data_IF_734142153982
#
_entry.id   IF_734142153982
#
_cell.length_a   1.000
_cell.length_b   1.000
_cell.length_c   1.000
_cell.angle_alpha   90.00
_cell.angle_beta   90.00
_cell.angle_gamma   90.00
#
_symmetry.space_group_name_H-M   'P 1'
#
loop_
_entity.id
_entity.type
_entity.pdbx_description
1 polymer ?
#
# COMPACT_ATOMS: atom_id res chain seq x y z
N UNK A 1 -12.24 10.20 18.71
CA UNK A 1 -11.06 9.29 18.01
C UNK A 1 -9.79 9.68 18.07
N UNK A 2 -8.89 8.86 18.79
CA UNK A 2 -7.63 9.00 18.57
C UNK A 2 -6.89 9.52 16.80
N UNK A 3 -6.50 10.60 16.59
CA UNK A 3 -5.62 10.67 15.22
C UNK A 3 -4.35 10.11 15.71
N UNK A 4 -4.11 9.41 14.63
CA UNK A 4 -2.59 8.85 14.79
C UNK A 4 -1.78 9.36 14.82
N UNK A 5 -0.25 9.61 14.54
CA UNK A 5 0.47 10.23 14.65
C UNK A 5 1.67 9.70 13.98
N UNK A 6 2.58 10.67 13.34
CA UNK A 6 3.76 10.73 12.42
C UNK A 6 4.91 10.52 13.07
N UNK A 7 5.89 10.47 12.72
CA UNK A 7 7.13 10.77 13.65
C UNK A 7 8.55 10.67 12.50
N UNK A 8 9.13 12.15 12.47
CA UNK A 8 9.97 11.59 10.98
C UNK A 8 11.13 11.32 11.72
N UNK A 9 11.61 10.26 10.80
CA UNK A 9 13.09 9.31 11.29
C UNK A 9 14.13 9.90 11.41
N UNK A 10 14.49 11.25 10.85
CA UNK A 10 15.85 12.24 10.81
C UNK A 10 15.61 12.83 11.81
N UNK A 11 14.64 13.99 11.54
CA UNK A 11 15.03 15.12 12.54
C UNK A 11 13.56 14.82 14.26
N UNK A 12 13.36 13.86 14.00
CA UNK A 12 12.35 13.61 15.40
C UNK A 12 10.79 14.30 15.43
N UNK A 13 10.29 15.32 14.61
CA UNK A 13 9.44 16.13 14.31
C UNK A 13 8.03 14.73 14.25
N UNK A 14 6.95 15.49 14.95
CA UNK A 14 5.30 14.61 14.84
C UNK A 14 4.75 15.54 14.32
N UNK A 15 4.22 14.90 13.70
CA UNK A 15 2.99 15.41 13.09
C UNK A 15 2.13 14.40 13.11
N UNK A 16 0.44 15.16 12.34
CA UNK A 16 -0.92 14.46 12.95
C UNK A 16 -0.92 13.47 10.89
N UNK A 17 -1.49 12.69 11.33
CA UNK A 17 -1.89 11.83 10.33
C UNK A 17 -3.49 12.54 9.74
N UNK A 18 -4.00 13.51 10.06
CA UNK A 18 -5.01 13.66 9.99
C UNK A 18 -5.40 14.83 8.38
N UNK A 19 -4.49 14.81 8.04
CA UNK A 19 -4.24 15.65 6.60
C UNK A 19 -3.04 15.18 5.97
N UNK A 20 -3.20 15.48 4.45
CA UNK A 20 -2.14 14.79 3.19
C UNK A 20 -0.39 15.21 3.80
N UNK A 21 0.28 13.88 3.96
CA UNK A 21 1.36 14.25 4.45
C UNK A 21 1.90 13.56 3.69
N UNK A 22 2.89 13.08 2.76
CA UNK A 22 4.43 12.42 2.57
C UNK A 22 5.19 11.99 2.77
N UNK A 23 5.86 13.41 3.39
CA UNK A 23 7.18 13.86 4.06
C UNK A 23 7.30 15.03 4.97
N UNK A 24 8.36 14.76 5.85
CA UNK A 24 8.65 16.17 6.76
C UNK A 24 9.50 17.15 6.03
N UNK A 25 9.36 18.52 6.57
CA UNK A 25 9.91 19.54 5.97
C UNK A 25 11.45 19.43 5.96
N UNK A 26 11.38 18.61 6.59
CA UNK A 26 13.00 18.47 6.77
C UNK A 26 14.17 17.24 5.27
N UNK A 27 12.99 17.29 4.56
CA UNK A 27 13.45 15.97 3.35
C UNK A 27 12.90 14.50 4.15
N UNK A 28 13.13 14.17 5.44
CA UNK A 28 12.85 12.78 6.01
C UNK A 28 11.52 12.03 5.71
N UNK A 29 11.67 10.61 5.71
CA UNK A 29 10.22 9.81 5.78
C UNK A 29 9.59 9.91 7.14
N UNK A 30 8.20 9.56 6.79
CA UNK A 30 7.44 9.96 8.31
C UNK A 30 7.04 8.32 8.64
N UNK A 31 7.48 7.80 9.79
CA UNK A 31 6.88 6.75 10.48
C UNK A 31 5.72 6.74 10.97
N UNK A 32 4.80 5.89 11.18
CA UNK A 32 3.17 5.97 12.21
C UNK A 32 4.05 5.70 13.25
N UNK A 33 3.78 6.62 14.25
CA UNK A 33 4.32 6.48 15.78
C UNK A 33 3.41 5.46 16.34
N UNK A 34 3.80 4.67 17.16
CA UNK A 34 3.31 3.63 18.28
C UNK A 34 1.35 3.78 18.67
N UNK A 35 0.83 2.82 18.41
CA UNK A 35 -0.51 2.85 19.00
C UNK A 35 -0.34 2.31 20.57
N UNK A 36 -1.51 2.34 20.94
CA UNK A 36 -1.78 2.01 22.17
C UNK A 36 -1.59 0.28 22.40
N UNK A 37 -1.18 -0.40 21.15
CA UNK A 37 -0.81 -1.42 21.09
C UNK A 37 -1.95 -2.73 20.86
N UNK A 38 -2.05 -3.45 20.56
CA UNK A 38 -3.19 -4.56 20.23
C UNK A 38 -2.81 -5.89 20.57
N UNK A 39 -4.21 -6.41 21.14
CA UNK A 39 -4.64 -7.29 21.64
C UNK A 39 -5.21 -8.29 20.94
N UNK A 40 -5.25 -9.72 20.74
CA UNK A 40 -5.77 -10.64 20.39
C UNK A 40 -7.24 -10.74 20.30
N UNK A 41 -7.58 -10.67 21.85
CA UNK A 41 -9.36 -10.34 21.67
C UNK A 41 -10.02 -9.29 20.79
N UNK A 42 -8.98 -8.07 20.02
CA UNK A 42 -9.37 -7.23 19.55
C UNK A 42 -9.54 -7.76 17.70
N UNK A 43 -9.81 -8.95 17.76
CA UNK A 43 -9.25 -9.98 16.56
C UNK A 43 -10.67 -9.73 16.28
N UNK A 44 -11.46 -9.24 14.77
CA UNK A 44 -12.56 -9.62 14.65
C UNK A 44 -12.84 -10.93 13.88
N UNK A 45 -13.24 -12.25 14.67
CA UNK A 45 -13.08 -13.72 14.10
C UNK A 45 -13.80 -13.79 12.94
N UNK A 46 -15.04 -13.00 13.08
CA UNK A 46 -16.28 -13.07 12.17
C UNK A 46 -15.49 -12.74 10.48
N UNK A 47 -14.69 -12.04 10.56
CA UNK A 47 -13.96 -11.18 9.23
C UNK A 47 -12.77 -12.26 8.72
N UNK A 48 -13.35 -12.53 7.44
CA UNK A 48 -12.13 -13.43 7.01
C UNK A 48 -10.92 -12.80 6.15
N UNK A 49 -10.54 -10.88 6.44
CA UNK A 49 -9.74 -10.28 5.40
C UNK A 49 -8.64 -9.70 5.97
N UNK A 50 -8.15 -8.73 6.01
CA UNK A 50 -7.32 -8.16 6.49
C UNK A 50 -7.47 -7.13 7.60
N UNK A 51 -9.69 -6.75 7.40
CA UNK A 51 -9.70 -5.78 8.29
C UNK A 51 -10.60 -6.55 9.67
N UNK A 52 -9.76 -7.59 9.43
CA UNK A 52 -10.01 -8.47 10.85
C UNK A 52 -9.15 -7.54 12.22
N UNK A 53 -8.27 -6.76 11.56
CA UNK A 53 -7.06 -6.44 12.56
C UNK A 53 -7.30 -5.08 12.83
N UNK A 54 -8.40 -4.23 12.38
CA UNK A 54 -8.88 -2.80 12.09
C UNK A 54 -8.32 -2.06 13.16
N UNK A 55 -8.61 -2.58 14.37
CA UNK A 55 -8.13 -1.85 15.69
C UNK A 55 -6.77 -1.75 15.79
N UNK A 56 -5.96 -2.39 15.11
CA UNK A 56 -4.41 -2.18 14.94
C UNK A 56 -3.93 -1.26 13.69
N UNK A 57 -4.85 -0.94 12.53
CA UNK A 57 -5.04 -0.25 11.23
C UNK A 57 -4.68 0.89 11.57
N UNK A 58 -4.92 1.99 12.34
CA UNK A 58 -4.85 3.65 12.25
C UNK A 58 -5.44 4.14 11.79
N UNK A 59 -6.68 3.91 11.02
CA UNK A 59 -7.69 4.36 10.46
C UNK A 59 -8.99 5.01 11.03
N UNK A 60 -9.29 6.17 10.54
CA UNK A 60 -10.16 6.78 11.81
C UNK A 60 -11.46 6.42 11.65
N UNK A 61 -11.69 5.41 10.14
CA UNK A 61 -13.40 4.21 10.27
C UNK A 61 -12.80 3.34 9.60
N UNK A 62 -14.22 2.53 9.37
CA UNK A 62 -13.90 1.19 8.60
C UNK A 62 -13.36 1.30 6.82
N UNK A 63 -12.70 0.57 6.15
CA UNK A 63 -12.79 1.04 4.93
C UNK A 63 -13.50 0.76 4.00
N UNK A 64 -13.09 2.17 2.89
CA UNK A 64 -14.00 2.53 2.09
C UNK A 64 -14.29 1.56 0.91
N UNK A 65 -12.80 1.39 0.33
CA UNK A 65 -12.33 0.22 -0.45
C UNK A 65 -11.89 -0.68 0.14
N UNK A 66 -12.13 -1.93 -0.47
CA UNK A 66 -11.34 -3.93 0.03
C UNK A 66 -12.22 -4.14 -1.26
N UNK A 67 -11.10 -5.47 -1.28
CA UNK A 67 -11.13 -6.34 -2.79
C UNK A 67 -11.04 -7.41 -1.81
N UNK A 68 -11.38 -7.62 -0.43
CA UNK A 68 -11.36 -9.06 0.13
C UNK A 68 -9.79 -9.62 0.31
N UNK A 69 -8.96 -8.26 0.23
CA UNK A 69 -7.20 -9.08 0.81
C UNK A 69 -7.04 -9.21 1.92
N UNK A 70 -6.17 -10.17 2.05
CA UNK A 70 -5.72 -10.68 3.61
C UNK A 70 -6.36 -12.40 3.92
N UNK A 71 -6.35 -12.59 5.00
CA UNK A 71 -6.63 -13.77 5.09
C UNK A 71 -6.35 -14.97 4.39
N UNK A 72 -4.77 -15.07 3.90
CA UNK A 72 -4.78 -15.80 2.98
C UNK A 72 -4.19 -17.16 3.36
N UNK A 73 -4.26 -18.55 2.68
CA UNK A 73 -3.75 -19.41 3.04
C UNK A 73 -3.09 -19.75 3.87
N UNK A 74 -2.44 -20.65 5.53
CA UNK A 74 -1.21 -21.33 5.65
C UNK A 74 -1.04 -22.60 5.82
N UNK A 75 -0.30 -22.67 4.59
CA UNK A 75 -0.12 -24.21 4.66
C UNK A 75 0.66 -24.93 5.04
N UNK A 76 0.59 -26.39 5.76
CA UNK A 76 1.29 -27.36 6.49
C UNK A 76 1.93 -28.33 5.35
N UNK A 77 3.51 -28.24 5.47
CA UNK A 77 4.12 -29.59 4.53
C UNK A 77 5.55 -29.83 5.94
N UNK A 78 5.75 -30.57 4.90
CA UNK A 78 6.96 -32.01 5.52
C UNK A 78 7.71 -31.17 4.29
N UNK A 79 9.11 -30.50 4.70
CA UNK A 79 10.14 -29.90 3.55
C UNK A 79 10.85 -30.62 3.86
N UNK A 80 12.17 -31.22 3.90
CA UNK A 80 13.16 -31.86 3.69
C UNK A 80 13.32 -32.47 5.59
N UNK A 81 12.22 -33.08 5.64
CA UNK A 81 12.20 -33.47 7.36
C UNK A 81 11.73 -32.66 8.07
N UNK A 82 11.44 -31.23 8.09
CA UNK A 82 11.09 -30.53 9.02
C UNK A 82 9.73 -29.83 8.44
N UNK A 83 8.75 -29.56 9.41
CA UNK A 83 7.56 -29.49 9.11
C UNK A 83 7.93 -27.57 9.14
N UNK A 84 6.70 -27.38 7.78
CA UNK A 84 6.90 -25.59 7.57
C UNK A 84 5.90 -25.34 7.05
N UNK A 85 5.61 -24.49 7.89
CA UNK A 85 4.51 -23.65 6.93
C UNK A 85 4.63 -22.17 6.19
N UNK A 86 3.38 -22.24 4.81
CA UNK A 86 3.83 -21.53 3.58
C UNK A 86 2.27 -20.79 3.58
N UNK A 87 2.65 -18.91 4.07
CA UNK A 87 1.84 -18.14 4.09
C UNK A 87 1.39 -17.71 2.75
N UNK A 88 0.45 -18.47 2.28
CA UNK A 88 0.39 -18.23 0.62
C UNK A 88 -0.31 -16.77 0.12
N UNK A 89 0.74 -15.34 -0.23
CA UNK A 89 0.41 -13.96 0.07
C UNK A 89 -0.21 -13.93 -2.00
N UNK A 90 0.46 -15.05 -2.50
CA UNK A 90 0.00 -15.37 -4.27
C UNK A 90 -1.20 -15.25 -4.02
N UNK A 91 -2.15 -15.14 -3.53
CA UNK A 91 -3.89 -15.63 -3.38
C UNK A 91 -4.13 -14.15 -2.67
N UNK A 92 -3.49 -13.02 -3.05
CA UNK A 92 -3.92 -11.76 -2.87
C UNK A 92 -4.48 -11.16 -4.18
N UNK A 93 -5.52 -9.79 -3.82
CA UNK A 93 -6.67 -10.04 -5.02
C UNK A 93 -5.36 -9.64 -6.16
N UNK A 94 -4.14 -9.12 -6.46
CA UNK A 94 -3.32 -8.73 -7.43
C UNK A 94 -2.41 -9.86 -7.66
N UNK A 95 -2.78 -11.09 -6.50
CA UNK A 95 -1.43 -11.77 -6.67
C UNK A 95 -0.34 -11.89 -5.74
N UNK A 96 0.09 -10.38 -4.75
CA UNK A 96 1.20 -10.25 -3.93
C UNK A 96 0.72 -9.98 -2.76
N UNK A 97 1.96 -10.07 -1.86
CA UNK A 97 1.77 -9.28 -0.21
C UNK A 97 1.34 -7.62 -0.44
N UNK A 98 1.80 -6.89 -2.03
CA UNK A 98 1.89 -5.27 -1.78
C UNK A 98 0.43 -4.68 -1.46
N UNK A 99 -0.95 -5.62 -1.46
CA UNK A 99 -1.86 -5.68 -1.16
C UNK A 99 -2.38 -5.21 -0.02
N UNK A 100 -1.74 -5.47 0.77
CA UNK A 100 -2.13 -5.59 2.28
C UNK A 100 -1.38 -3.80 2.66
N UNK A 101 -0.66 -3.81 2.16
CA UNK A 101 0.00 -2.30 2.49
C UNK A 101 -0.90 -0.92 1.36
N UNK A 102 -1.02 -1.22 0.63
CA UNK A 102 -2.01 -0.80 -0.59
C UNK A 102 -3.47 -0.71 0.23
N UNK A 103 -3.82 -1.41 0.48
CA UNK A 103 -4.98 -1.40 1.46
C UNK A 103 -5.26 -0.44 2.30
N UNK A 104 -4.35 -0.58 3.00
CA UNK A 104 -4.73 0.19 4.18
C UNK A 104 -4.01 1.67 4.17
N UNK A 105 -2.77 2.12 3.29
CA UNK A 105 -2.55 3.42 2.27
C UNK A 105 -3.62 3.68 1.80
N UNK A 106 -4.14 3.42 1.06
CA UNK A 106 -5.41 3.89 -0.03
C UNK A 106 -6.63 4.35 0.88
N UNK A 107 -7.13 3.92 1.79
CA UNK A 107 -8.14 4.04 2.28
C UNK A 107 -7.65 4.84 3.42
N UNK A 108 -6.25 5.32 4.27
CA UNK A 108 -5.84 6.36 4.75
C UNK A 108 -6.10 7.31 3.98
N UNK A 109 -5.34 7.31 2.16
CA UNK A 109 -5.31 8.80 1.59
C UNK A 109 -6.61 9.14 1.63
N UNK A 110 -7.83 8.44 1.19
CA UNK A 110 -9.27 8.62 1.20
C UNK A 110 -9.67 9.04 2.18
N UNK A 111 -9.31 8.90 3.48
CA UNK A 111 -9.72 10.15 4.64
C UNK A 111 -9.21 11.25 4.84
N UNK A 112 -8.17 11.68 4.41
CA UNK A 112 -7.38 12.56 4.13
C UNK A 112 -7.72 13.60 2.54
N UNK A 113 -8.66 13.31 2.34
CA UNK A 113 -9.13 13.84 0.95
C UNK A 113 -7.64 13.65 -0.54
N UNK A 114 -7.15 12.52 -0.26
CA UNK A 114 -5.91 12.45 -1.13
C UNK A 114 -6.37 12.19 -2.51
N UNK A 115 -6.27 12.36 -3.72
CA UNK A 115 -6.83 12.06 -5.26
C UNK A 115 -6.25 12.99 -6.08
N UNK A 116 -5.45 12.98 -7.19
CA UNK A 116 -5.16 11.51 -7.50
C UNK A 116 -3.42 10.71 -7.17
N UNK A 117 -3.72 9.29 -7.81
CA UNK A 117 -2.67 8.54 -7.52
C UNK A 117 -1.44 8.66 -8.12
N UNK A 118 -0.36 9.18 -7.82
CA UNK A 118 1.20 8.56 -8.56
C UNK A 118 2.08 8.10 -8.43
N UNK A 119 2.64 6.96 -8.42
CA UNK A 119 3.63 6.20 -8.35
C UNK A 119 4.59 5.52 -9.13
N UNK A 120 6.09 5.32 -8.80
CA UNK A 120 7.24 5.11 -9.82
C UNK A 120 7.90 3.87 -9.66
N UNK A 121 6.50 2.80 -10.00
CA UNK A 121 6.82 1.06 -10.03
C UNK A 121 6.45 0.63 -11.17
N UNK A 122 7.26 -0.29 -11.67
CA UNK A 122 6.96 -1.27 -12.88
C UNK A 122 6.70 -2.57 -12.06
N UNK A 123 6.28 -2.89 -11.18
CA UNK A 123 6.25 -4.15 -10.36
C UNK A 123 5.29 -4.13 -9.38
N UNK A 124 5.25 -5.33 -8.87
CA UNK A 124 3.33 -5.72 -7.63
C UNK A 124 3.22 -4.67 -7.16
N UNK A 125 3.96 -3.37 -6.27
CA UNK A 125 3.23 -2.28 -6.03
C UNK A 125 2.30 -1.80 -7.26
N UNK A 126 2.84 -1.17 -8.55
CA UNK A 126 2.04 -0.84 -9.08
C UNK A 126 1.17 -1.53 -9.44
N UNK A 127 1.05 -2.44 -9.64
CA UNK A 127 0.15 -3.35 -10.01
C UNK A 127 -1.05 -3.23 -8.96
N UNK A 128 -0.57 -3.24 -7.94
CA UNK A 128 -1.61 -2.78 -6.45
C UNK A 128 -2.02 -1.77 -5.93
N UNK A 129 -1.48 -1.01 -6.35
CA UNK A 129 -1.78 -0.24 -6.12
C UNK A 129 -2.77 1.01 -7.35
N UNK A 130 -2.82 0.65 -8.88
CA UNK A 130 -3.47 0.73 -9.91
C UNK A 130 -5.05 -0.10 -9.71
N UNK A 131 -4.68 -1.51 -9.22
CA UNK A 131 -6.21 -1.98 -9.00
C UNK A 131 -6.86 -1.40 -7.79
N UNK A 132 -5.98 -1.33 -6.47
CA UNK A 132 -6.92 -0.61 -5.59
C UNK A 132 -7.68 0.85 -6.08
N UNK A 133 -7.11 1.41 -6.51
CA UNK A 133 -7.24 3.17 -7.52
C UNK A 133 -8.02 3.24 -8.42
N UNK A 134 -8.11 1.99 -8.81
CA UNK A 134 -9.27 1.82 -9.97
C UNK A 134 -10.78 1.04 -9.20
N UNK A 135 -10.39 0.60 -8.02
CA UNK A 135 -11.57 0.08 -7.39
C UNK A 135 -12.00 1.50 -6.76
N UNK A 136 -11.29 2.05 -6.22
CA UNK A 136 -11.89 3.37 -5.37
C UNK A 136 -12.70 4.55 -6.40
N UNK A 137 -12.23 4.27 -7.45
CA UNK A 137 -12.55 5.31 -7.97
C UNK A 137 -11.70 6.46 -8.64
N UNK A 138 -10.48 6.16 -8.31
CA UNK A 138 -8.95 7.42 -8.71
C UNK A 138 -8.47 6.66 -9.53
N UNK A 139 -7.95 8.32 -10.46
CA UNK A 139 -6.87 7.94 -11.53
C UNK A 139 -6.16 7.40 -10.62
N UNK A 140 -4.91 6.81 -11.30
CA UNK A 140 -3.74 6.71 -10.99
C UNK A 140 -2.89 6.32 -12.84
N UNK A 141 -1.53 6.81 -11.98
CA UNK A 141 -0.39 7.37 -12.68
C UNK A 141 0.69 6.37 -12.30
N UNK A 142 1.08 5.79 -13.25
CA UNK A 142 2.28 4.75 -12.97
C UNK A 142 3.85 5.37 -14.10
N UNK A 143 4.29 5.42 -13.15
CA UNK A 143 6.07 5.47 -13.97
C UNK A 143 6.83 4.48 -13.90
N UNK A 144 7.43 4.26 -15.30
CA UNK A 144 7.94 2.83 -15.26
C UNK A 144 9.05 3.49 -15.68
N UNK A 145 10.10 2.46 -15.57
CA UNK A 145 11.73 2.66 -17.24
C UNK A 145 10.90 2.08 -17.96
N UNK A 146 11.10 2.64 -19.35
CA UNK A 146 10.99 2.47 -20.75
C UNK A 146 11.54 0.99 -21.41
N UNK A 147 12.71 0.74 -20.56
CA UNK A 147 13.08 -0.86 -20.55
C UNK A 147 12.50 -1.93 -19.81
N UNK A 148 11.28 -1.74 -18.80
CA UNK A 148 10.38 -2.55 -18.25
C UNK A 148 9.58 -3.99 -18.98
N UNK A 149 9.65 -5.24 -18.21
CA UNK A 149 9.18 -5.69 -19.07
C UNK A 149 7.82 -5.76 -19.43
N UNK A 150 7.52 -6.03 -20.65
CA UNK A 150 5.42 -5.95 -20.83
C UNK A 150 4.59 -6.44 -20.04
N UNK A 151 5.29 -7.81 -19.79
CA UNK A 151 4.54 -8.95 -19.02
C UNK A 151 4.46 -8.47 -17.70
N UNK A 152 4.90 -7.81 -17.03
CA UNK A 152 5.05 -6.66 -15.75
C UNK A 152 4.15 -5.29 -15.89
N UNK A 153 3.97 -5.00 -16.66
CA UNK A 153 3.03 -3.83 -17.10
C UNK A 153 1.75 -4.52 -17.33
N UNK A 154 1.55 -5.23 -18.00
CA UNK A 154 0.04 -5.89 -19.09
C UNK A 154 -0.70 -5.58 -17.65
N UNK A 155 -0.58 -5.93 -16.46
CA UNK A 155 -1.37 -6.20 -15.23
C UNK A 155 -1.73 -4.69 -14.80
N UNK A 156 -0.82 -3.43 -14.49
CA UNK A 156 -0.78 -2.64 -14.31
C UNK A 156 -1.86 -1.91 -15.80
N UNK A 157 -1.40 -1.93 -16.61
CA UNK A 157 -2.45 -1.21 -17.43
C UNK A 157 -4.25 -2.09 -17.47
N UNK A 158 -3.96 -3.08 -17.04
CA UNK A 158 -5.08 -3.83 -17.44
C UNK A 158 -5.81 -3.29 -16.04
N UNK A 159 -5.51 -2.84 -15.11
CA UNK A 159 -6.45 -2.26 -13.64
C UNK A 159 -6.65 -1.18 -14.34
N UNK A 160 -6.42 0.00 -15.52
CA UNK A 160 -6.93 0.89 -15.95
C UNK A 160 -6.14 2.27 -15.95
N UNK A 161 -4.62 2.02 -15.14
CA UNK A 161 -3.60 2.75 -14.83
C UNK A 161 -3.40 3.41 -15.94
N UNK A 162 -2.55 5.01 -16.16
CA UNK A 162 -1.97 5.81 -16.84
C UNK A 162 -0.84 5.21 -16.85
N UNK A 163 -0.26 4.41 -17.40
CA UNK A 163 1.61 3.67 -17.29
C UNK A 163 2.36 4.94 -18.41
N UNK A 164 3.27 5.20 -17.57
CA UNK A 164 4.32 6.35 -18.60
C UNK A 164 5.69 6.08 -18.33
N UNK A 165 6.18 5.59 -19.18
CA UNK A 165 7.35 5.16 -19.67
C UNK A 165 8.36 6.18 -19.20
N UNK A 166 9.27 5.56 -18.86
CA UNK A 166 10.16 7.26 -18.81
C UNK A 166 11.45 6.41 -19.00
N UNK A 167 12.52 6.78 -19.58
CA UNK A 167 13.59 7.09 -20.38
C UNK A 167 14.94 7.23 -19.04
N UNK A 168 15.94 6.15 -18.88
CA UNK A 168 16.90 6.63 -17.91
C UNK A 168 16.95 5.72 -16.80
N UNK A 169 17.57 6.10 -15.71
CA UNK A 169 18.15 5.47 -14.49
C UNK A 169 16.48 4.96 -13.50
N UNK A 170 16.84 4.28 -12.47
CA UNK A 170 15.59 4.37 -11.72
C UNK A 170 15.73 5.79 -10.78
N UNK A 171 16.68 6.57 -10.84
CA UNK A 171 16.74 8.12 -10.64
C UNK A 171 15.33 8.87 -11.46
N UNK A 172 15.81 8.68 -12.51
CA UNK A 172 15.13 9.72 -13.10
C UNK A 172 12.90 9.12 -13.57
N UNK A 173 12.91 7.60 -13.25
CA UNK A 173 11.60 7.45 -13.04
C UNK A 173 11.35 7.91 -11.83
N UNK A 174 11.96 8.22 -10.71
CA UNK A 174 11.49 8.87 -9.16
C UNK A 174 11.51 10.28 -9.58
N UNK A 175 12.46 10.97 -10.24
CA UNK A 175 12.11 12.36 -10.42
C UNK A 175 10.96 13.06 -11.67
N UNK A 176 10.55 12.47 -12.36
CA UNK A 176 9.09 12.42 -13.17
C UNK A 176 8.28 12.36 -12.18
N UNK A 177 7.70 11.31 -11.14
CA UNK A 177 6.72 11.12 -10.49
C UNK A 177 6.99 12.41 -9.42
N UNK A 178 7.82 12.53 -9.17
CA UNK A 178 8.03 13.69 -7.97
C UNK A 178 7.90 15.31 -8.51
N UNK A 179 8.13 15.36 -9.93
CA UNK A 179 7.76 16.46 -10.38
C UNK A 179 6.20 16.87 -10.73
N UNK A 180 5.10 16.10 -10.51
CA UNK A 180 3.70 15.99 -10.29
C UNK A 180 3.13 15.98 -9.14
N UNK A 181 4.03 15.38 -8.21
CA UNK A 181 3.65 15.80 -6.69
C UNK A 181 3.52 17.12 -6.46
N UNK A 182 2.67 18.19 -6.10
CA UNK A 182 2.81 19.64 -5.48
C UNK A 182 3.52 19.37 -4.19
#
# INVERSE_FOLDING_TARGET
MMIASLHCATCGRVHRADRPRWRCECGGHLNLAPGSGFDRHAIVATEASLWRYAAALALAGPPRVSLGEGWTPLVRRDWRGAEVHFKLESQMPTGSFKDRGTAVMLNHLLEVGVGPIHEDSSGNAGASLATYAAAAGLSCRIYVPAAAPRAKLVQIAASGADVRPISGTRQDVTEAALAVAG
#
